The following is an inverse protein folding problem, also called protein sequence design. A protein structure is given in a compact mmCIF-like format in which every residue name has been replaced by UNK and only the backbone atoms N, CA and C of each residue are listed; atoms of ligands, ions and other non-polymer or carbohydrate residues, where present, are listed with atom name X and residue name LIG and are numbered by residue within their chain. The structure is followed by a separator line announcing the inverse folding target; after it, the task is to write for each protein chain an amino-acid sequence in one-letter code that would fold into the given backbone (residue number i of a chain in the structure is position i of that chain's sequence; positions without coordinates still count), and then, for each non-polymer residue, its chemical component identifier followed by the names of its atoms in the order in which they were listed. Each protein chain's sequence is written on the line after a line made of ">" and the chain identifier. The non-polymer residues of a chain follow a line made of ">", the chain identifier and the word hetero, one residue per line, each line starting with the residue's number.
data_IF_926315214072
#
_entry.id   IF_926315214072
#
_cell.length_a   1.000
_cell.length_b   1.000
_cell.length_c   1.000
_cell.angle_alpha   90.00
_cell.angle_beta   90.00
_cell.angle_gamma   90.00
#
_symmetry.space_group_name_H-M   'P 1'
#
loop_
_entity.id
_entity.type
_entity.pdbx_description
1 polymer ?
#
# COMPACT_ATOMS: atom_id res chain seq x y z
N UNK A 1 3.00 -10.98 4.23
CA UNK A 1 5.03 -11.64 3.77
C UNK A 1 4.76 -12.82 3.06
N UNK A 2 3.91 -13.66 3.06
CA UNK A 2 3.40 -15.04 2.45
C UNK A 2 3.55 -14.49 0.75
N UNK A 3 2.84 -13.36 0.63
CA UNK A 3 2.80 -13.06 -1.25
C UNK A 3 3.88 -12.66 -1.29
N UNK A 4 5.04 -12.07 -0.71
CA UNK A 4 6.39 -11.88 -1.51
C UNK A 4 6.80 -13.60 -1.70
N UNK A 5 6.99 -14.15 -0.68
CA UNK A 5 7.53 -15.57 -0.69
C UNK A 5 7.07 -16.58 -2.17
N UNK A 6 5.94 -16.45 -2.94
CA UNK A 6 5.61 -16.79 -3.97
C UNK A 6 6.67 -16.35 -5.41
N UNK A 7 7.43 -15.10 -4.89
CA UNK A 7 8.24 -14.51 -5.90
C UNK A 7 9.54 -13.83 -5.92
N UNK A 8 9.59 -14.64 -4.66
CA UNK A 8 11.27 -13.94 -4.03
C UNK A 8 12.04 -15.14 -3.62
N UNK A 9 13.09 -15.50 -4.13
CA UNK A 9 13.88 -16.74 -3.39
C UNK A 9 14.05 -17.02 -2.05
N UNK A 10 14.08 -18.04 -1.65
CA UNK A 10 14.06 -18.17 0.46
C UNK A 10 15.54 -17.41 0.83
N UNK A 11 15.31 -17.22 2.09
CA UNK A 11 16.02 -16.67 2.57
C UNK A 11 16.25 -15.35 2.20
N UNK A 12 15.86 -14.31 1.14
CA UNK A 12 16.00 -12.98 1.25
C UNK A 12 14.71 -12.30 2.32
N UNK A 13 15.42 -10.91 2.89
CA UNK A 13 14.66 -9.95 3.75
C UNK A 13 13.74 -9.54 3.05
N UNK A 14 12.49 -9.26 3.34
CA UNK A 14 11.34 -9.24 3.11
C UNK A 14 11.54 -7.20 4.15
N UNK A 15 11.46 -7.19 5.79
CA UNK A 15 11.21 -6.38 6.44
C UNK A 15 12.14 -6.15 7.68
N UNK A 16 11.84 -5.24 8.12
CA UNK A 16 12.76 -5.12 9.06
C UNK A 16 12.32 -4.36 10.10
N UNK A 17 11.87 -4.66 11.83
CA UNK A 17 10.79 -3.73 12.39
C UNK A 17 12.50 -2.95 13.47
N UNK A 18 12.53 -1.98 13.49
CA UNK A 18 13.28 -1.39 14.64
C UNK A 18 12.58 -0.42 15.57
N UNK A 19 12.59 -0.76 16.87
CA UNK A 19 12.14 0.64 17.81
C UNK A 19 12.81 0.44 19.04
N UNK A 20 12.54 1.61 19.65
CA UNK A 20 13.67 1.97 20.84
C UNK A 20 14.05 0.73 21.58
N UNK A 21 13.13 -0.04 21.93
CA UNK A 21 13.56 -1.13 22.88
C UNK A 21 14.26 -2.35 22.01
N UNK A 22 15.75 -2.70 22.22
CA UNK A 22 16.23 -3.74 21.09
C UNK A 22 15.28 -5.24 20.98
N UNK A 23 14.70 -5.25 21.80
CA UNK A 23 13.93 -6.66 22.18
C UNK A 23 12.54 -6.38 21.00
N UNK A 24 12.09 -5.20 20.33
CA UNK A 24 11.38 -4.91 19.17
C UNK A 24 11.78 -5.21 18.14
N UNK A 25 12.83 -5.02 17.65
CA UNK A 25 14.05 -5.42 16.77
C UNK A 25 13.09 -6.83 16.03
N UNK A 26 13.04 -7.11 14.71
CA UNK A 26 12.61 -8.36 14.35
C UNK A 26 12.90 -8.21 12.43
N UNK A 27 13.70 -9.21 11.96
CA UNK A 27 13.38 -9.01 10.77
C UNK A 27 12.91 -10.43 10.23
N UNK A 28 11.99 -10.12 9.23
CA UNK A 28 11.31 -11.00 8.45
C UNK A 28 11.60 -11.61 7.00
N UNK A 29 11.92 -12.67 6.72
CA UNK A 29 12.61 -12.82 5.50
C UNK A 29 11.31 -14.26 4.65
N UNK A 30 11.87 -14.52 3.55
CA UNK A 30 11.04 -15.64 2.74
C UNK A 30 11.59 -16.68 3.18
N UNK A 31 10.64 -17.87 3.84
CA UNK A 31 10.63 -18.90 4.35
C UNK A 31 10.60 -20.28 3.62
N UNK A 32 9.95 -20.10 2.35
CA UNK A 32 9.78 -21.10 1.74
C UNK A 32 10.40 -21.05 0.44
N UNK A 33 10.78 -21.79 -0.86
CA UNK A 33 10.67 -21.98 -2.09
C UNK A 33 9.67 -21.01 -2.95
N UNK A 34 10.11 -20.36 -3.53
CA UNK A 34 8.99 -19.47 -3.96
C UNK A 34 8.09 -21.02 -5.28
N UNK A 35 7.33 -19.82 -5.81
CA UNK A 35 6.21 -20.65 -6.91
C UNK A 35 6.78 -19.74 -8.11
N UNK A 36 7.35 -18.72 -8.14
CA UNK A 36 7.74 -18.30 -9.26
C UNK A 36 8.45 -17.07 -9.15
N UNK A 37 9.81 -17.38 -9.97
CA UNK A 37 10.64 -15.71 -9.57
C UNK A 37 11.08 -15.75 -11.01
N UNK A 38 10.50 -16.08 -12.34
CA UNK A 38 10.48 -15.34 -13.34
C UNK A 38 9.64 -14.62 -14.24
N UNK A 39 8.38 -15.43 -14.24
CA UNK A 39 7.30 -13.93 -14.43
C UNK A 39 7.13 -12.50 -14.37
N UNK A 40 7.09 -11.99 -15.49
CA UNK A 40 6.93 -10.86 -15.25
C UNK A 40 5.92 -10.31 -14.19
N UNK A 41 6.15 -9.02 -13.39
CA UNK A 41 5.14 -9.01 -12.64
C UNK A 41 4.75 -7.33 -12.38
N UNK A 42 3.61 -6.86 -12.34
CA UNK A 42 3.63 -5.53 -12.53
C UNK A 42 2.63 -5.80 -11.13
N UNK A 43 2.83 -4.77 -10.22
CA UNK A 43 2.30 -4.15 -8.35
C UNK A 43 1.37 -3.03 -8.54
N UNK A 44 0.24 -3.12 -8.80
CA UNK A 44 -0.98 -1.99 -9.08
C UNK A 44 -0.81 -1.09 -7.26
N UNK A 45 -0.80 -0.09 -7.19
CA UNK A 45 -0.64 0.79 -6.20
C UNK A 45 -1.86 2.26 -6.41
N UNK A 46 -2.23 2.38 -5.24
CA UNK A 46 -3.00 4.25 -5.22
C UNK A 46 -2.70 4.58 -3.74
N UNK A 47 -2.89 5.48 -3.47
CA UNK A 47 -2.70 6.86 -1.95
C UNK A 47 -3.54 5.83 -1.42
N UNK A 48 -4.22 4.95 -1.52
CA UNK A 48 -5.04 4.46 -0.64
C UNK A 48 -4.33 2.93 -0.01
N UNK A 49 -3.58 2.49 -0.78
CA UNK A 49 -2.53 1.25 -0.66
C UNK A 49 -1.78 1.69 0.68
N UNK A 50 -1.79 0.93 1.46
CA UNK A 50 -1.27 1.33 3.25
C UNK A 50 -0.31 -0.37 3.76
N UNK A 51 0.32 0.63 4.96
CA UNK A 51 0.87 -0.90 5.34
C UNK A 51 1.06 -1.98 5.03
N UNK A 52 0.78 -3.06 5.41
CA UNK A 52 1.12 -4.12 4.70
C UNK A 52 1.40 -4.58 3.16
N UNK A 53 -0.03 -4.03 2.30
CA UNK A 53 -0.15 -3.65 1.12
C UNK A 53 1.76 -3.22 0.09
N UNK A 54 1.60 -1.90 1.21
CA UNK A 54 3.25 -1.07 0.92
C UNK A 54 4.56 -2.31 1.02
N UNK A 55 4.68 -3.25 2.21
CA UNK A 55 5.75 -4.22 2.84
C UNK A 55 5.54 -4.81 1.49
N UNK A 56 4.55 -5.33 0.69
CA UNK A 56 4.72 -6.21 -0.24
C UNK A 56 5.10 -5.40 -1.53
N UNK A 57 3.85 -4.08 -1.67
CA UNK A 57 4.85 -3.57 -3.20
C UNK A 57 6.34 -2.91 -3.41
N UNK A 58 6.22 -2.31 -1.70
CA UNK A 58 7.71 -1.61 -1.40
C UNK A 58 8.92 -2.60 -1.59
N UNK A 59 8.70 -3.89 -0.78
CA UNK A 59 9.82 -5.42 -1.02
C UNK A 59 10.00 -5.50 -2.08
N UNK A 60 9.17 -6.39 -3.20
CA UNK A 60 9.40 -6.27 -4.46
C UNK A 60 10.03 -5.59 -5.67
N UNK A 61 9.67 -3.74 -5.12
CA UNK A 61 10.10 -3.04 -5.73
C UNK A 61 12.00 -2.97 -5.91
N UNK A 62 11.98 -2.62 -3.98
CA UNK A 62 13.89 -3.29 -3.44
C UNK A 62 14.31 -3.75 -4.07
N UNK A 63 13.74 -5.35 -3.93
CA UNK A 63 14.23 -6.58 -4.62
C UNK A 63 14.28 -6.65 -6.31
N UNK A 64 13.94 -5.51 -6.93
CA UNK A 64 14.10 -5.69 -8.42
C UNK A 64 13.00 -6.52 -8.86
N UNK A 65 11.84 -7.49 -8.20
CA UNK A 65 11.25 -8.58 -8.68
C UNK A 65 9.94 -8.18 -9.66
N UNK A 66 9.53 -6.93 -8.99
CA UNK A 66 8.78 -6.14 -9.85
C UNK A 66 8.20 -5.08 -10.29
N UNK A 67 7.83 -4.52 -10.91
CA UNK A 67 7.62 -3.02 -11.45
C UNK A 67 6.24 -2.42 -10.88
N UNK A 68 6.39 -1.38 -10.14
CA UNK A 68 5.12 -0.77 -9.66
C UNK A 68 4.55 0.02 -10.37
N UNK A 69 2.84 0.32 -10.73
CA UNK A 69 2.83 0.97 -11.50
C UNK A 69 1.47 1.61 -10.42
N UNK A 70 0.92 3.25 -10.78
CA UNK A 70 0.18 3.23 -10.42
C UNK A 70 0.51 5.12 -9.69
N UNK A 71 -0.32 5.47 -8.49
CA UNK A 71 0.10 6.77 -7.61
C UNK A 71 0.83 6.18 -6.50
N UNK A 72 1.80 7.36 -5.86
CA UNK A 72 2.19 7.34 -4.80
C UNK A 72 1.12 7.01 -3.31
N UNK A 73 1.71 5.57 -2.59
CA UNK A 73 1.16 4.40 -1.72
C UNK A 73 1.06 5.94 -0.24
N UNK A 74 0.54 5.31 0.75
CA UNK A 74 -0.35 6.12 1.83
C UNK A 74 0.74 6.39 2.23
N UNK A 75 1.77 5.44 2.64
CA UNK A 75 2.95 5.98 3.79
C UNK A 75 2.64 5.48 5.28
N UNK A 76 2.34 4.44 5.73
CA UNK A 76 2.08 3.40 6.79
C UNK A 76 3.30 3.03 7.13
N UNK A 77 4.29 3.00 7.85
CA UNK A 77 5.52 2.91 8.32
C UNK A 77 5.61 2.66 9.66
N UNK A 78 4.33 2.63 10.41
CA UNK A 78 4.49 2.41 12.37
C UNK A 78 3.77 0.99 12.23
N UNK A 79 4.47 0.18 12.80
CA UNK A 79 4.43 -0.64 13.91
C UNK A 79 3.78 -0.27 15.19
N UNK A 80 2.02 -1.04 15.42
CA UNK A 80 1.21 -0.56 16.39
C UNK A 80 0.57 -1.51 16.87
N UNK A 81 0.40 -1.60 18.33
CA UNK A 81 0.20 -2.85 19.20
C UNK A 81 -0.62 -2.02 20.24
N UNK A 82 -2.06 -2.34 20.61
CA UNK A 82 -2.91 -2.59 21.28
C UNK A 82 -2.53 -3.21 22.64
N UNK A 83 -2.58 -2.06 23.84
CA UNK A 83 -2.80 -2.75 25.12
C UNK A 83 -3.60 -2.48 26.03
N UNK A 84 -4.44 -3.19 26.44
CA UNK A 84 -5.11 -3.24 27.33
C UNK A 84 -4.99 -2.63 29.11
N UNK A 85 -5.93 -2.38 28.94
CA UNK A 85 -6.08 -0.93 30.16
C UNK A 85 -7.14 -1.59 31.08
N UNK A 86 -7.57 -0.91 32.56
CA UNK A 86 -8.56 -1.15 33.08
C UNK A 86 -9.71 -0.62 32.97
N UNK A 87 -10.83 -1.03 33.62
CA UNK A 87 -12.18 -0.50 32.77
C UNK A 87 -12.34 -0.69 31.60
N UNK A 88 -12.25 -2.29 30.87
CA UNK A 88 -12.17 -2.36 29.64
C UNK A 88 -11.89 -1.36 29.07
N UNK A 89 -10.98 -0.54 28.83
CA UNK A 89 -10.15 0.11 28.02
C UNK A 89 -9.31 -0.08 27.32
N UNK A 90 -8.81 0.51 25.97
CA UNK A 90 -7.54 0.65 25.37
C UNK A 90 -6.41 0.86 24.63
N UNK A 91 -5.51 1.22 24.87
CA UNK A 91 -4.32 1.66 24.25
C UNK A 91 -3.54 1.52 23.01
N UNK A 92 -3.73 1.94 21.79
CA UNK A 92 -2.65 1.53 20.41
C UNK A 92 -1.65 2.08 20.84
N UNK A 93 -0.34 1.75 21.33
CA UNK A 93 0.95 2.32 21.28
C UNK A 93 1.68 2.12 20.17
N UNK A 94 2.42 3.12 19.10
CA UNK A 94 3.60 2.41 18.74
C UNK A 94 4.85 2.05 19.41
N UNK A 95 5.05 1.06 18.82
CA UNK A 95 6.56 0.19 19.21
C UNK A 95 8.02 0.41 18.38
N UNK A 96 7.54 0.35 17.42
CA UNK A 96 8.52 0.20 16.18
C UNK A 96 7.85 1.04 14.68
N UNK A 97 9.22 1.20 14.09
CA UNK A 97 9.18 1.64 12.37
C UNK A 97 9.56 0.38 11.84
N UNK A 98 9.21 0.00 10.59
CA UNK A 98 9.56 -0.58 9.83
C UNK A 98 10.57 -0.31 8.37
N UNK A 99 11.14 -1.02 7.73
CA UNK A 99 12.20 -0.56 7.14
C UNK A 99 11.74 -1.63 6.20
N UNK A 100 11.98 -1.48 4.51
CA UNK A 100 11.76 -2.59 3.62
C UNK A 100 13.50 -2.89 2.98
N UNK A 101 13.47 -4.03 2.28
CA UNK A 101 14.63 -4.31 1.89
C UNK A 101 16.17 -3.73 1.40
N UNK A 102 15.80 -2.16 0.84
CA UNK A 102 16.76 -1.12 0.58
C UNK A 102 16.95 -0.59 1.93
N UNK A 103 16.43 -0.57 2.97
CA UNK A 103 16.66 0.02 4.29
C UNK A 103 15.94 0.97 4.62
N UNK A 104 14.77 1.85 3.15
CA UNK A 104 14.20 2.90 3.89
C UNK A 104 13.41 2.47 4.64
N UNK A 105 12.83 3.49 5.22
CA UNK A 105 11.08 3.84 5.91
C UNK A 105 10.24 4.66 5.16
N UNK A 106 9.21 3.62 5.06
CA UNK A 106 8.28 4.18 4.02
C UNK A 106 6.88 5.64 4.57
N UNK A 107 7.09 5.77 6.18
CA UNK A 107 6.64 6.29 7.12
C UNK A 107 6.31 7.85 6.05
N UNK A 108 5.38 8.08 5.87
CA UNK A 108 4.93 9.46 5.41
C UNK A 108 4.52 10.41 6.31
N UNK A 109 4.22 9.77 7.65
CA UNK A 109 3.24 11.20 8.52
C UNK A 109 4.04 11.73 9.68
N UNK A 110 4.55 12.87 9.56
CA UNK A 110 5.32 12.73 11.35
C UNK A 110 4.34 13.39 12.03
N UNK A 111 3.75 12.31 12.97
CA UNK A 111 3.03 13.21 14.43
C UNK A 111 3.18 13.63 15.03
N UNK A 112 4.79 14.20 15.16
CA UNK A 112 5.04 15.03 15.78
C UNK A 112 4.73 16.54 15.91
N UNK A 113 4.76 16.88 14.06
CA UNK A 113 4.28 18.04 13.81
C UNK A 113 2.76 18.43 13.42
N UNK A 114 2.16 19.41 13.79
CA UNK A 114 0.79 19.60 13.54
C UNK A 114 0.75 20.76 12.85
N UNK A 115 -0.26 21.08 11.85
CA UNK A 115 -0.30 21.68 10.91
C UNK A 115 -1.29 22.92 11.80
N UNK A 116 -1.15 24.45 11.54
CA UNK A 116 -2.13 25.12 12.21
C UNK A 116 -3.48 24.56 12.05
N UNK A 117 -4.40 23.98 10.87
CA UNK A 117 -5.53 23.58 11.60
C UNK A 117 -5.48 21.59 12.02
N UNK A 118 -4.42 21.56 12.60
CA UNK A 118 -4.89 20.52 13.61
C UNK A 118 -4.26 19.27 12.92
N UNK A 119 -4.56 18.83 11.62
CA UNK A 119 -3.83 18.31 10.95
C UNK A 119 -2.12 17.87 11.00
N UNK A 120 -2.07 16.39 10.61
CA UNK A 120 -0.62 15.89 10.86
C UNK A 120 0.46 16.24 9.48
N UNK A 121 1.51 16.89 9.62
CA UNK A 121 1.83 16.92 8.22
C UNK A 121 2.41 15.97 7.71
N UNK A 122 2.70 15.99 6.85
CA UNK A 122 3.62 15.00 5.90
C UNK A 122 5.21 15.06 5.60
N UNK A 123 5.95 14.57 5.30
CA UNK A 123 7.73 14.60 5.06
C UNK A 123 7.44 15.15 4.22
N UNK A 124 7.65 16.33 3.75
CA UNK A 124 8.00 16.99 2.68
C UNK A 124 9.07 15.93 1.61
N UNK A 125 8.88 16.28 0.55
CA UNK A 125 9.98 15.52 -0.57
C UNK A 125 11.17 15.81 -0.57
N UNK A 126 11.97 16.73 -0.29
CA UNK A 126 13.16 17.50 0.10
C UNK A 126 13.86 16.98 0.99
N UNK A 127 12.86 16.70 2.52
CA UNK A 127 13.55 15.92 3.32
C UNK A 127 13.71 14.26 3.34
N UNK A 128 12.92 13.82 1.93
CA UNK A 128 13.32 12.11 2.21
C UNK A 128 15.22 12.20 1.34
N UNK A 129 15.50 10.96 2.11
CA UNK A 129 16.72 10.23 1.91
C UNK A 129 16.62 9.59 0.84
N UNK A 130 18.25 9.37 -0.19
CA UNK A 130 18.00 8.70 -1.42
C UNK A 130 18.29 6.92 -0.72
N UNK A 131 17.80 6.10 -1.17
CA UNK A 131 18.46 4.47 -1.02
C UNK A 131 18.07 3.81 -2.75
N UNK A 132 18.75 2.81 -2.56
CA UNK A 132 18.85 1.90 -4.23
C UNK A 132 18.34 0.53 -3.57
N UNK A 133 17.42 0.44 -4.88
CA UNK A 133 17.16 -1.08 -5.07
C UNK A 133 18.30 -2.15 -5.33
N UNK A 134 18.17 -3.47 -5.61
CA UNK A 134 19.30 -4.37 -5.19
C UNK A 134 20.02 -4.09 -6.59
N UNK A 135 19.38 -3.84 -7.67
CA UNK A 135 19.87 -3.20 -8.95
C UNK A 135 20.40 -1.79 -8.96
N UNK A 136 20.51 -1.31 -8.46
CA UNK A 136 20.75 0.21 -8.16
C UNK A 136 19.42 1.25 -8.71
N UNK A 137 18.50 1.17 -8.76
CA UNK A 137 17.39 2.19 -9.02
C UNK A 137 17.26 3.12 -8.08
N UNK A 138 17.18 4.27 -7.76
CA UNK A 138 16.99 5.78 -6.78
C UNK A 138 15.65 4.90 -6.59
N UNK A 139 15.61 4.62 -4.84
CA UNK A 139 14.22 5.03 -4.16
C UNK A 139 14.10 5.73 -3.29
N UNK A 140 13.47 6.47 -2.65
CA UNK A 140 13.68 7.32 -1.59
C UNK A 140 12.52 6.58 -0.10
N UNK A 141 12.88 7.44 0.90
CA UNK A 141 11.86 6.78 2.02
C UNK A 141 11.06 8.16 1.95
N UNK A 142 10.27 8.26 3.43
CA UNK A 142 9.56 9.22 3.96
C UNK A 142 8.07 9.33 3.59
N UNK A 143 7.83 8.57 2.22
CA UNK A 143 6.59 9.29 1.33
C UNK A 143 6.13 8.28 0.76
N UNK A 144 6.01 7.05 1.41
CA UNK A 144 5.48 5.74 0.74
C UNK A 144 6.05 5.02 0.00
N UNK A 145 5.11 4.30 -0.76
CA UNK A 145 6.00 3.79 -2.07
C UNK A 145 5.89 4.67 -3.19
N UNK A 146 6.76 5.65 -3.93
CA UNK A 146 6.54 6.11 -5.29
C UNK A 146 6.84 5.38 -6.40
N UNK A 147 5.55 4.57 -7.10
CA UNK A 147 5.30 3.68 -8.53
C UNK A 147 6.81 4.25 -9.16
N UNK A 148 7.01 3.06 -9.99
CA UNK A 148 8.44 3.31 -11.15
C UNK A 148 7.16 3.80 -12.38
N UNK A 149 6.00 3.61 -12.76
CA UNK A 149 5.30 3.78 -13.52
C UNK A 149 4.08 4.55 -13.08
N UNK A 150 4.29 6.29 -13.15
CA UNK A 150 3.46 7.09 -12.67
C UNK A 150 2.18 6.92 -13.62
N UNK A 151 0.85 6.63 -13.25
CA UNK A 151 -0.59 6.90 -13.59
C UNK A 151 -1.23 7.92 -12.84
N UNK A 152 -1.82 8.72 -13.93
CA UNK A 152 -2.52 9.75 -13.00
C UNK A 152 -3.80 9.75 -12.78
N UNK A 153 -4.13 9.84 -11.71
CA UNK A 153 -5.31 9.34 -11.53
C UNK A 153 -6.50 10.29 -12.50
N UNK A 154 -7.66 10.00 -12.94
CA UNK A 154 -8.39 10.65 -13.29
C UNK A 154 -9.13 11.18 -12.52
N UNK A 155 -9.93 12.48 -12.27
CA UNK A 155 -10.62 13.26 -11.20
C UNK A 155 -11.92 12.90 -12.11
N UNK A 156 -12.72 12.10 -10.65
CA UNK A 156 -14.26 11.29 -11.42
C UNK A 156 -15.15 12.81 -10.88
N UNK A 157 -16.07 13.15 -12.04
CA UNK A 157 -16.84 14.41 -11.35
C UNK A 157 -17.26 14.16 -10.11
N UNK A 158 -17.72 15.39 -9.71
CA UNK A 158 -18.43 15.53 -8.29
C UNK A 158 -19.56 14.32 -8.13
N UNK A 159 -20.24 14.20 -9.12
CA UNK A 159 -21.75 13.39 -9.07
C UNK A 159 -21.37 12.10 -8.78
N UNK A 160 -20.18 11.59 -9.30
CA UNK A 160 -19.44 10.22 -9.42
C UNK A 160 -19.39 9.10 -7.64
N UNK A 161 -18.92 10.40 -7.07
CA UNK A 161 -18.62 10.18 -5.68
C UNK A 161 -20.68 9.88 -5.09
N UNK A 162 -21.61 10.71 -4.82
CA UNK A 162 -22.69 10.69 -4.80
C UNK A 162 -23.26 9.48 -5.08
N UNK A 163 -22.93 9.26 -6.82
CA UNK A 163 -23.61 7.66 -6.83
C UNK A 163 -23.28 6.38 -6.92
N UNK A 164 -21.46 6.81 -6.07
CA UNK A 164 -20.87 5.57 -5.53
C UNK A 164 -21.27 5.05 -3.93
N UNK A 165 -20.94 6.32 -3.27
CA UNK A 165 -21.34 6.52 -1.75
C UNK A 165 -22.94 5.91 -1.43
N UNK A 166 -23.93 6.40 -1.98
CA UNK A 166 -25.45 6.35 -2.04
C UNK A 166 -25.86 5.01 -2.21
N UNK A 167 -24.72 4.37 -2.74
CA UNK A 167 -24.95 2.89 -3.85
C UNK A 167 -25.91 2.96 -5.07
N UNK A 168 -26.31 4.08 -5.64
CA UNK A 168 -26.88 4.20 -6.87
C UNK A 168 -26.59 3.62 -8.03
N UNK A 169 -25.29 3.48 -8.22
CA UNK A 169 -24.76 2.36 -9.39
C UNK A 169 -24.87 0.70 -8.89
N UNK A 170 -25.07 0.57 -7.99
CA UNK A 170 -25.21 -0.59 -7.18
C UNK A 170 -26.85 -1.36 -7.32
N UNK A 171 -27.41 -0.40 -7.13
CA UNK A 171 -29.11 -0.44 -7.05
C UNK A 171 -29.24 -0.65 -8.94
N UNK A 172 -28.67 0.40 -9.23
CA UNK A 172 -29.32 0.28 -10.74
C UNK A 172 -28.84 -1.04 -11.10
N UNK A 173 -27.73 -1.46 -10.83
CA UNK A 173 -27.47 -2.78 -11.61
C UNK A 173 -28.30 -4.07 -11.24
N UNK A 174 -28.50 -3.78 -9.81
CA UNK A 174 -29.86 -5.03 -9.74
C UNK A 174 -30.51 -4.90 -9.73
N UNK A 175 -31.60 -3.86 -10.20
CA UNK A 175 -32.64 -3.62 -11.15
C UNK A 175 -32.49 -4.56 -12.36
N UNK A 176 -31.88 -3.86 -13.09
CA UNK A 176 -30.86 -4.40 -14.37
C UNK A 176 -31.12 -6.02 -14.23
N UNK A 177 -30.44 -6.42 -13.84
CA UNK A 177 -30.56 -7.82 -13.54
C UNK A 177 -31.54 -8.52 -13.15
N UNK A 178 -32.37 -7.78 -12.67
CA UNK A 178 -33.82 -8.52 -12.20
C UNK A 178 -34.58 -8.64 -13.71
N UNK A 179 -34.74 -7.32 -14.22
CA UNK A 179 -35.39 -7.25 -15.58
C UNK A 179 -34.65 -7.84 -16.92
N UNK A 180 -33.51 -8.36 -16.54
CA UNK A 180 -32.54 -8.85 -17.62
C UNK A 180 -32.04 -10.07 -17.12
N UNK A 181 -32.52 -11.31 -17.46
CA UNK A 181 -32.12 -12.74 -16.81
C UNK A 181 -30.79 -13.28 -17.62
N UNK A 182 -30.11 -13.03 -19.03
CA UNK A 182 -28.87 -12.52 -19.03
C UNK A 182 -28.37 -11.01 -19.52
N UNK A 183 -27.17 -11.18 -18.75
CA UNK A 183 -26.13 -9.94 -19.24
C UNK A 183 -25.28 -10.52 -20.11
N UNK A 184 -25.05 -10.21 -21.70
CA UNK A 184 -23.64 -10.55 -22.81
C UNK A 184 -22.23 -10.37 -21.77
N UNK A 185 -21.63 -10.94 -22.73
CA UNK A 185 -19.92 -10.55 -22.59
C UNK A 185 -19.74 -8.62 -22.27
N UNK A 186 -18.88 -8.78 -21.13
CA UNK A 186 -18.59 -7.24 -21.18
C UNK A 186 -18.39 -6.35 -21.84
N UNK A 187 -17.83 -7.34 -23.30
CA UNK A 187 -17.24 -6.21 -24.37
C UNK A 187 -18.68 -6.05 -25.03
N UNK A 188 -19.34 -6.51 -25.14
CA UNK A 188 -20.87 -6.42 -25.74
C UNK A 188 -21.67 -5.52 -24.82
N UNK A 189 -21.59 -5.34 -23.90
CA UNK A 189 -22.34 -5.03 -23.38
C UNK A 189 -22.44 -3.04 -23.30
N UNK A 190 -23.78 -2.62 -23.81
CA UNK A 190 -23.63 -0.75 -24.00
C UNK A 190 -25.28 -0.98 -23.10
N UNK A 191 -24.60 0.23 -22.48
CA UNK A 191 -25.90 1.09 -21.72
C UNK A 191 -26.59 1.91 -22.90
N UNK A 192 -27.59 1.49 -23.27
CA UNK A 192 -28.62 2.04 -24.09
C UNK A 192 -29.41 3.46 -23.27
N UNK A 193 -29.73 4.40 -24.09
CA UNK A 193 -30.55 5.37 -23.69
C UNK A 193 -31.66 4.86 -23.65
N UNK A 194 -32.24 4.83 -22.53
CA UNK A 194 -33.70 4.23 -22.37
C UNK A 194 -34.86 5.34 -21.82
#
# INVERSE_FOLDING_TARGET
>A
MNVVNFFVPKGKEIVVTKGKIKQAGTTYKTMNEPVDTEIPLAVLVDGSTASASEIVSGSLQDLDRAIVVGSRTYGKGLVQVPRELPYNSSMKVTTAKYYIPSGRCIQAIDYAKRNADGSVARTPDSLTNVFHTAAGREVRDGGGIRPDVEVKVENFPNIMFYLLNDDMIFDYATQYCIKHSQVGEVKDFTITDA
#
